data_IF_712046464634
#
_entry.id   IF_712046464634
#
_cell.length_a   1.000
_cell.length_b   1.000
_cell.length_c   1.000
_cell.angle_alpha   90.00
_cell.angle_beta   90.00
_cell.angle_gamma   90.00
#
_symmetry.space_group_name_H-M   'P 1'
#
loop_
_entity.id
_entity.type
_entity.pdbx_description
1 polymer ?
#
# COMPACT_ATOMS: atom_id res chain seq x y z
N UNK A 1 9.89 -20.26 42.88
CA UNK A 1 10.65 -18.85 41.77
C UNK A 1 10.06 -19.03 40.46
N UNK A 2 8.79 -17.84 40.41
CA UNK A 2 8.23 -18.19 38.79
C UNK A 2 9.21 -17.47 37.99
N UNK A 3 9.13 -18.45 37.00
CA UNK A 3 9.72 -18.48 35.72
C UNK A 3 9.31 -17.48 34.84
N UNK A 4 9.94 -16.40 34.92
CA UNK A 4 9.86 -15.47 34.08
C UNK A 4 9.54 -15.68 31.99
N UNK A 5 8.14 -15.83 32.41
CA UNK A 5 7.60 -16.27 31.21
C UNK A 5 7.26 -14.71 30.43
N UNK A 6 8.70 -13.92 29.81
CA UNK A 6 8.79 -13.09 28.75
C UNK A 6 8.85 -13.79 27.45
N UNK A 7 7.18 -13.97 26.61
CA UNK A 7 7.69 -14.37 25.54
C UNK A 7 8.13 -13.17 24.66
N UNK A 8 9.74 -13.52 24.16
CA UNK A 8 10.44 -12.72 23.86
C UNK A 8 9.31 -13.10 22.12
N UNK A 9 8.76 -12.57 21.76
CA UNK A 9 7.96 -12.30 20.83
C UNK A 9 8.64 -12.46 19.81
N UNK A 10 8.99 -13.31 18.98
CA UNK A 10 9.74 -13.59 17.53
C UNK A 10 8.14 -13.03 16.94
N UNK A 11 8.00 -12.02 16.94
CA UNK A 11 7.22 -11.17 15.50
C UNK A 11 8.61 -11.10 14.58
N UNK A 12 8.55 -12.00 13.65
CA UNK A 12 8.88 -11.87 12.50
C UNK A 12 7.90 -10.47 11.90
N UNK A 13 8.98 -9.27 11.81
CA UNK A 13 7.77 -8.22 11.46
C UNK A 13 8.07 -8.52 10.33
N UNK A 14 6.95 -8.93 9.50
CA UNK A 14 6.69 -9.32 8.02
C UNK A 14 6.46 -7.71 7.67
N UNK A 15 7.46 -8.17 6.54
CA UNK A 15 7.79 -6.79 6.09
C UNK A 15 6.20 -5.95 4.98
N UNK A 16 5.72 -5.30 5.34
CA UNK A 16 4.73 -4.88 4.77
C UNK A 16 4.39 -5.06 3.29
N UNK A 17 3.56 -5.91 2.93
CA UNK A 17 3.53 -6.23 1.32
C UNK A 17 1.95 -5.97 1.10
N UNK A 18 2.57 -4.81 -0.48
CA UNK A 18 1.49 -4.07 -1.55
C UNK A 18 0.83 -4.92 -1.73
N UNK A 19 -0.43 -5.28 -1.44
CA UNK A 19 -1.45 -6.37 -2.14
C UNK A 19 -1.87 -5.68 -2.87
N UNK A 20 -3.03 -4.57 -3.12
CA UNK A 20 -3.57 -4.24 -4.01
C UNK A 20 -3.14 -2.10 -4.08
N UNK A 21 -2.89 -1.48 -5.21
CA UNK A 21 -3.08 0.32 -5.74
C UNK A 21 -3.89 -0.06 -6.43
N UNK A 22 -4.84 1.34 -5.77
CA UNK A 22 -5.97 1.78 -6.55
C UNK A 22 -5.92 3.29 -6.79
N UNK A 23 -6.05 3.67 -8.40
CA UNK A 23 -6.01 5.04 -8.05
C UNK A 23 -7.07 5.96 -8.39
N UNK A 24 -7.44 6.87 -8.09
CA UNK A 24 -8.75 7.42 -8.38
C UNK A 24 -8.25 8.85 -8.73
N UNK A 25 -8.43 9.38 -9.77
CA UNK A 25 -8.86 11.05 -10.39
C UNK A 25 -9.89 11.52 -10.26
N UNK A 26 -9.98 12.98 -9.16
CA UNK A 26 -10.53 13.60 -8.71
C UNK A 26 -10.53 15.08 -9.70
N UNK A 27 -11.07 15.77 -9.25
CA UNK A 27 -10.87 17.09 -9.43
C UNK A 27 -10.21 18.02 -9.08
N UNK A 28 -9.65 17.73 -8.24
CA UNK A 28 -9.00 18.35 -7.09
C UNK A 28 -7.03 17.18 -7.48
N UNK A 29 -7.25 16.54 -7.79
CA UNK A 29 -6.03 15.56 -7.83
C UNK A 29 -6.50 14.20 -8.06
N UNK A 30 -5.24 13.34 -7.85
CA UNK A 30 -4.80 12.18 -7.62
C UNK A 30 -4.74 11.58 -6.19
N UNK A 31 -6.06 10.48 -6.42
CA UNK A 31 -5.92 9.63 -5.00
C UNK A 31 -5.35 8.41 -5.09
N UNK A 32 -3.87 7.90 -4.43
CA UNK A 32 -3.75 6.85 -4.51
C UNK A 32 -4.07 5.94 -2.84
N UNK A 33 -4.76 5.19 -3.22
CA UNK A 33 -4.63 3.99 -1.90
C UNK A 33 -3.90 2.88 -2.29
N UNK A 34 -3.30 2.48 -0.98
CA UNK A 34 -2.37 1.17 -1.14
C UNK A 34 -2.60 0.39 0.17
N UNK A 35 -3.81 -0.56 -0.22
CA UNK A 35 -3.83 -1.41 0.40
C UNK A 35 -2.59 -2.88 0.70
N UNK A 36 -2.03 -2.11 2.51
CA UNK A 36 -0.79 -2.68 2.80
C UNK A 36 -1.65 -3.89 4.01
N UNK A 37 0.02 -4.99 3.64
CA UNK A 37 -0.63 -6.28 4.74
C UNK A 37 0.60 -6.51 5.84
N UNK A 38 0.52 -6.89 6.64
CA UNK A 38 1.96 -6.84 7.71
C UNK A 38 1.74 -7.75 8.30
N UNK A 39 0.33 -8.99 8.22
CA UNK A 39 0.27 -9.84 8.92
C UNK A 39 -0.74 -10.78 7.93
N UNK A 40 -0.57 -10.56 6.84
CA UNK A 40 -1.61 -11.13 6.08
C UNK A 40 -2.89 -11.50 6.36
N UNK A 41 -3.49 -10.66 7.43
CA UNK A 41 -5.07 -10.72 8.04
C UNK A 41 -5.44 -9.63 7.94
N UNK A 42 -4.58 -8.31 8.62
CA UNK A 42 -4.73 -6.82 8.18
C UNK A 42 -4.63 -6.51 7.17
N UNK A 43 -5.24 -5.59 6.48
CA UNK A 43 -4.83 -4.81 5.48
C UNK A 43 -5.84 -3.37 5.55
N UNK A 44 -4.48 -2.76 6.08
CA UNK A 44 -5.14 -1.05 6.38
C UNK A 44 -4.86 -0.14 4.71
N UNK A 45 -5.70 0.20 4.28
CA UNK A 45 -6.04 1.20 3.17
C UNK A 45 -4.65 2.41 3.56
N UNK A 46 -3.69 2.70 3.10
CA UNK A 46 -2.73 3.87 2.98
C UNK A 46 -3.27 4.75 1.71
N UNK A 47 -3.65 6.30 2.22
CA UNK A 47 -4.51 6.78 1.01
C UNK A 47 -3.47 7.86 0.91
N UNK A 48 -2.64 8.61 -0.01
CA UNK A 48 -2.15 9.40 -0.72
C UNK A 48 -2.69 10.38 -1.64
N UNK A 49 -2.77 11.62 -0.87
CA UNK A 49 -3.42 12.99 -1.96
C UNK A 49 -2.40 13.45 -2.99
N UNK A 50 -2.68 13.64 -4.43
CA UNK A 50 -1.36 14.17 -5.27
C UNK A 50 -2.28 15.45 -5.85
N UNK A 51 -2.11 16.51 -6.07
CA UNK A 51 -2.60 17.24 -6.49
C UNK A 51 -2.48 17.64 -8.05
N UNK A 52 -3.98 18.20 -8.30
CA UNK A 52 -3.92 18.23 -10.09
C UNK A 52 -2.20 18.52 -10.52
N UNK A 53 -1.76 18.78 -10.66
CA UNK A 53 -0.94 19.77 -11.30
C UNK A 53 0.43 18.80 -10.90
N UNK A 54 0.38 17.44 -9.93
CA UNK A 54 1.14 16.33 -10.77
C UNK A 54 0.68 15.38 -10.50
N UNK A 55 -1.11 15.28 -10.57
CA UNK A 55 -1.84 14.03 -10.60
C UNK A 55 -1.50 13.32 -11.82
N UNK A 56 -1.24 13.68 -13.06
CA UNK A 56 -0.93 13.48 -14.34
C UNK A 56 0.11 12.49 -14.45
N UNK A 57 1.76 13.13 -13.85
CA UNK A 57 2.83 12.33 -13.93
C UNK A 57 2.97 11.55 -12.94
N UNK A 58 2.46 11.88 -11.86
CA UNK A 58 3.30 10.94 -10.65
C UNK A 58 1.65 9.77 -10.70
N UNK A 59 0.12 9.74 -11.45
CA UNK A 59 0.07 8.17 -11.67
C UNK A 59 0.24 7.86 -12.53
N UNK A 60 1.15 8.14 -13.57
CA UNK A 60 1.82 7.64 -15.07
C UNK A 60 2.99 6.59 -14.17
N UNK A 61 3.65 6.89 -13.32
CA UNK A 61 4.68 6.28 -12.71
C UNK A 61 4.47 5.72 -11.64
N UNK A 62 3.44 5.68 -10.92
CA UNK A 62 3.01 5.18 -9.47
C UNK A 62 2.18 3.45 -10.58
N UNK A 63 1.38 4.14 -11.20
CA UNK A 63 0.98 2.70 -12.42
C UNK A 63 2.23 1.90 -12.73
N UNK A 64 2.66 2.30 -13.17
CA UNK A 64 4.32 1.77 -14.09
C UNK A 64 5.17 1.16 -12.77
N UNK A 65 5.10 1.62 -11.39
CA UNK A 65 5.51 0.69 -10.14
C UNK A 65 4.56 -0.38 -9.54
N UNK A 66 3.27 0.09 -9.55
CA UNK A 66 2.31 -1.22 -9.05
C UNK A 66 2.42 -2.47 -9.90
N UNK A 67 2.12 -2.03 -11.42
CA UNK A 67 2.54 -3.21 -12.36
C UNK A 67 4.05 -3.95 -12.00
N UNK A 68 4.89 -3.23 -11.49
CA UNK A 68 6.37 -4.03 -11.42
C UNK A 68 6.15 -4.42 -9.93
N UNK A 69 5.32 -4.17 -9.09
CA UNK A 69 5.51 -4.39 -7.40
C UNK A 69 4.27 -5.75 -7.44
N UNK A 70 2.80 -5.20 -7.99
CA UNK A 70 2.01 -6.23 -7.86
C UNK A 70 1.44 -7.89 -8.62
N UNK A 71 2.52 -6.99 -10.10
CA UNK A 71 2.43 -8.21 -11.73
C UNK A 71 1.12 -8.29 -12.26
N UNK A 72 0.24 -7.65 -11.41
CA UNK A 72 -1.07 -7.66 -12.46
C UNK A 72 -1.40 -6.15 -12.71
N UNK A 73 -1.80 -6.30 -14.29
CA UNK A 73 -2.38 -4.98 -14.89
C UNK A 73 -3.45 -4.20 -13.58
N UNK A 74 -2.88 -2.88 -13.16
CA UNK A 74 -3.63 -1.93 -12.37
C UNK A 74 -4.75 -1.59 -13.32
N UNK A 75 -6.50 -1.98 -13.01
CA UNK A 75 -7.35 -1.81 -13.42
C UNK A 75 -7.50 -0.07 -13.59
N UNK A 76 -7.59 -0.03 -15.40
CA UNK A 76 -8.05 1.43 -15.09
C UNK A 76 -9.67 1.56 -14.73
N UNK A 77 -9.98 2.02 -14.04
CA UNK A 77 -11.71 2.59 -14.02
C UNK A 77 -11.86 4.30 -14.21
#
# INVERSE_FOLDING_TARGET
MPEDNNPQGSGTATAPVVQQVAMTEEGDGLTVTFTVSTDGKNAEPVRVHVPAKMAKRFGRHMRQAARKMLGEDVPES
#
